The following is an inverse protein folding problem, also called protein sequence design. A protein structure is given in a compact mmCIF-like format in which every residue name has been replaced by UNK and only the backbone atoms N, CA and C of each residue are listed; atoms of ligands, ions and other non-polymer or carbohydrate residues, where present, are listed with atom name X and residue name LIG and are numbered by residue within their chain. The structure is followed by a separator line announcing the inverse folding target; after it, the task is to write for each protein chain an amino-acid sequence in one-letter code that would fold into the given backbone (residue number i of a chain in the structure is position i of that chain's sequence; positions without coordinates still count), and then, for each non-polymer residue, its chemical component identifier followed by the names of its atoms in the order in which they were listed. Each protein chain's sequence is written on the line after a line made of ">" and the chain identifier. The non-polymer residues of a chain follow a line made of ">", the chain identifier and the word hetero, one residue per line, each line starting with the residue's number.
data_IF_400636222925
#
_entry.id   IF_400636222925
#
_cell.length_a   1.000
_cell.length_b   1.000
_cell.length_c   1.000
_cell.angle_alpha   90.00
_cell.angle_beta   90.00
_cell.angle_gamma   90.00
#
_symmetry.space_group_name_H-M   'P 1'
#
loop_
_entity.id
_entity.type
_entity.pdbx_description
1 polymer ?
#
# COMPACT_ATOMS: atom_id res chain seq x y z
N UNK A 1 9.55 -15.39 0.74
CA UNK A 1 8.97 -15.31 -0.06
C UNK A 1 7.21 -15.57 0.45
N UNK A 2 6.47 -14.44 -0.10
CA UNK A 2 5.06 -14.34 0.31
C UNK A 2 4.37 -15.62 -0.46
N UNK A 3 3.59 -16.28 0.42
CA UNK A 3 2.57 -17.14 -0.06
C UNK A 3 1.13 -16.33 0.02
N UNK A 4 0.02 -16.54 -0.17
CA UNK A 4 -1.23 -16.37 -0.74
C UNK A 4 -2.22 -17.65 -0.43
N UNK A 5 -2.29 -17.64 0.74
CA UNK A 5 -3.27 -18.81 1.40
C UNK A 5 -4.50 -18.61 0.97
N UNK A 6 -5.54 -19.02 0.64
CA UNK A 6 -6.95 -19.20 0.80
C UNK A 6 -7.84 -19.99 2.04
N UNK A 7 -8.11 -19.72 2.82
CA UNK A 7 -8.85 -20.08 3.84
C UNK A 7 -9.59 -20.99 3.27
N UNK A 8 -9.46 -22.31 4.15
CA UNK A 8 -10.59 -23.45 3.53
C UNK A 8 -11.25 -23.57 4.95
N UNK A 9 -12.70 -23.06 4.51
CA UNK A 9 -13.94 -22.72 5.77
C UNK A 9 -14.76 -23.93 5.56
N UNK A 10 -14.19 -25.41 5.35
CA UNK A 10 -15.08 -26.61 6.06
C UNK A 10 -16.32 -26.96 4.60
N UNK A 11 -16.78 -25.81 4.48
CA UNK A 11 -18.06 -26.47 3.77
C UNK A 11 -18.82 -26.22 2.43
N UNK A 12 -17.52 -25.65 1.64
CA UNK A 12 -18.09 -25.18 -0.12
C UNK A 12 -16.50 -25.47 -0.87
N UNK A 13 -16.40 -27.25 -1.15
CA UNK A 13 -14.96 -27.49 -1.86
C UNK A 13 -15.64 -26.53 -3.56
N UNK A 14 -16.64 -26.83 -4.36
CA UNK A 14 -16.81 -26.10 -5.24
C UNK A 14 -16.17 -24.58 -5.08
N UNK A 15 -16.60 -23.75 -4.46
CA UNK A 15 -16.89 -22.39 -4.30
C UNK A 15 -15.55 -22.16 -4.25
N UNK A 16 -14.51 -23.09 -2.84
CA UNK A 16 -13.11 -22.84 -2.87
C UNK A 16 -12.63 -23.03 -4.09
N UNK A 17 -12.53 -23.91 -5.31
CA UNK A 17 -11.96 -24.03 -6.01
C UNK A 17 -11.98 -23.08 -7.31
N UNK A 18 -13.34 -22.46 -7.09
CA UNK A 18 -13.31 -21.54 -8.36
C UNK A 18 -13.01 -20.16 -7.70
N UNK A 19 -12.85 -19.92 -6.64
CA UNK A 19 -12.16 -18.69 -5.84
C UNK A 19 -10.56 -19.23 -6.10
N UNK A 20 -9.80 -20.31 -6.17
CA UNK A 20 -8.84 -20.73 -6.67
C UNK A 20 -8.63 -20.12 -7.39
N UNK A 21 -8.71 -20.65 -8.92
CA UNK A 21 -8.98 -20.64 -10.20
C UNK A 21 -9.08 -19.00 -10.43
N UNK A 22 -9.85 -17.96 -10.03
CA UNK A 22 -10.21 -16.95 -10.43
C UNK A 22 -8.99 -15.78 -9.90
N UNK A 23 -8.47 -16.17 -8.26
CA UNK A 23 -7.08 -15.49 -7.15
C UNK A 23 -5.93 -15.87 -8.16
N UNK A 24 -5.63 -17.23 -8.57
CA UNK A 24 -4.52 -17.20 -9.60
C UNK A 24 -4.72 -16.51 -10.89
N UNK A 25 -5.75 -16.74 -11.17
CA UNK A 25 -5.64 -15.76 -12.76
C UNK A 25 -5.64 -14.19 -12.69
N UNK A 26 -5.98 -13.59 -11.77
CA UNK A 26 -5.74 -12.16 -11.28
C UNK A 26 -4.23 -11.97 -11.21
N UNK A 27 -3.55 -12.73 -10.84
CA UNK A 27 -2.00 -12.94 -10.66
C UNK A 27 -1.88 -11.98 -9.49
N UNK A 28 -2.09 -11.77 -8.29
CA UNK A 28 -2.67 -10.66 -6.91
C UNK A 28 -1.09 -10.48 -7.12
N UNK A 29 -0.44 -11.42 -6.64
CA UNK A 29 1.38 -11.36 -5.61
C UNK A 29 2.25 -10.10 -7.01
N UNK A 30 2.09 -10.44 -8.21
CA UNK A 30 2.87 -9.87 -9.34
C UNK A 30 2.36 -8.38 -9.86
N UNK A 31 0.46 -8.49 -9.65
CA UNK A 31 -0.30 -6.97 -10.12
C UNK A 31 0.17 -6.13 -8.88
N UNK A 32 0.28 -6.72 -7.48
CA UNK A 32 0.29 -5.98 -6.13
C UNK A 32 1.61 -5.99 -5.50
N UNK A 33 2.65 -6.16 -6.08
CA UNK A 33 4.26 -5.69 -6.39
C UNK A 33 4.65 -4.80 -7.45
N UNK A 34 3.84 -4.93 -8.53
CA UNK A 34 3.96 -3.84 -9.37
C UNK A 34 3.32 -2.12 -9.25
N UNK A 35 2.24 -2.66 -8.64
CA UNK A 35 1.54 -1.39 -8.08
C UNK A 35 2.35 -1.11 -6.80
N UNK A 36 2.22 -1.74 -5.68
CA UNK A 36 3.77 -1.16 -4.72
C UNK A 36 4.67 -0.37 -4.88
N UNK A 37 6.06 -1.10 -6.17
CA UNK A 37 6.45 -0.39 -6.26
C UNK A 37 6.27 1.03 -6.84
N UNK A 38 5.03 1.21 -7.81
CA UNK A 38 4.58 2.76 -8.40
C UNK A 38 4.19 3.38 -6.99
N UNK A 39 3.51 2.98 -6.55
CA UNK A 39 2.97 3.86 -5.21
C UNK A 39 4.50 4.19 -4.12
N UNK A 40 4.95 3.51 -4.23
CA UNK A 40 6.28 3.70 -3.40
C UNK A 40 7.54 5.30 -4.13
N UNK A 41 7.51 4.70 -5.39
CA UNK A 41 8.23 6.09 -6.13
C UNK A 41 7.24 7.14 -5.76
N UNK A 42 5.90 7.05 -6.43
CA UNK A 42 5.49 8.36 -6.44
C UNK A 42 5.29 8.88 -5.00
N UNK A 43 4.99 8.25 -4.18
CA UNK A 43 5.43 8.74 -2.23
C UNK A 43 6.37 9.38 -1.95
N UNK A 44 7.37 8.51 -2.09
CA UNK A 44 8.97 8.96 -1.71
C UNK A 44 9.22 10.25 -2.81
N UNK A 45 8.87 10.57 -3.79
CA UNK A 45 9.10 11.63 -4.68
C UNK A 45 8.03 13.02 -3.94
N UNK A 46 6.91 12.31 -3.34
CA UNK A 46 5.92 13.61 -2.96
C UNK A 46 6.33 13.89 -1.41
N UNK A 47 6.83 13.28 -0.47
CA UNK A 47 7.43 13.57 0.43
C UNK A 47 9.30 14.19 0.34
N UNK A 48 9.89 13.52 -0.56
CA UNK A 48 11.45 14.33 -0.82
C UNK A 48 10.77 15.96 -0.84
N UNK A 49 9.76 16.36 -1.84
CA UNK A 49 9.43 17.76 -2.21
C UNK A 49 8.93 18.73 -1.28
N UNK A 50 8.23 17.95 -0.77
CA UNK A 50 7.61 18.16 0.79
C UNK A 50 8.37 19.01 1.91
N UNK A 51 9.52 17.90 1.98
CA UNK A 51 10.31 18.17 2.49
C UNK A 51 11.55 19.72 2.38
N UNK A 52 10.96 19.54 0.98
CA UNK A 52 11.62 21.28 1.04
C UNK A 52 10.94 22.39 0.92
N UNK A 53 9.68 22.52 1.39
CA UNK A 53 9.01 23.49 1.73
C UNK A 53 9.28 23.84 2.51
N UNK A 54 8.84 25.54 3.44
CA UNK A 54 9.22 25.98 4.39
C UNK A 54 8.46 25.57 5.82
N UNK A 55 7.65 24.64 5.29
CA UNK A 55 6.67 24.42 6.76
C UNK A 55 6.23 23.01 6.92
N UNK A 56 7.22 22.01 6.11
CA UNK A 56 6.53 20.45 5.93
C UNK A 56 5.93 19.97 6.63
N UNK A 57 4.73 19.33 6.50
CA UNK A 57 3.74 18.61 6.71
C UNK A 57 4.80 17.07 7.09
N UNK A 58 4.12 16.46 8.25
CA UNK A 58 4.87 15.28 8.74
C UNK A 58 3.93 14.19 7.86
N UNK A 59 5.04 13.12 7.13
CA UNK A 59 4.49 11.78 6.28
C UNK A 59 3.38 11.35 7.02
N UNK A 60 2.86 10.85 8.31
CA UNK A 60 2.21 10.44 8.39
C UNK A 60 0.81 10.84 7.96
N UNK A 61 0.95 12.56 8.37
CA UNK A 61 -0.81 13.64 8.27
C UNK A 61 -0.91 13.53 6.62
N UNK A 62 0.37 13.57 6.27
CA UNK A 62 0.19 13.37 4.76
C UNK A 62 -0.37 12.02 4.45
N UNK A 63 0.14 10.70 4.04
CA UNK A 63 -0.42 9.79 4.16
C UNK A 63 -2.17 9.83 4.78
N UNK A 64 -2.21 9.93 6.08
CA UNK A 64 -3.52 9.74 6.38
C UNK A 64 -4.74 10.79 5.31
N UNK A 65 -4.12 11.84 4.66
CA UNK A 65 -5.41 12.33 4.14
C UNK A 65 -5.06 11.54 2.11
N UNK A 66 -4.24 11.20 1.88
CA UNK A 66 -4.22 10.04 0.63
C UNK A 66 -5.22 8.70 1.12
N UNK A 67 -4.63 7.84 1.94
CA UNK A 67 -5.97 7.15 2.91
C UNK A 67 -7.51 7.23 2.72
N UNK A 68 -7.67 8.22 3.24
CA UNK A 68 -8.94 9.07 3.33
C UNK A 68 -9.91 9.40 1.92
N UNK A 69 -9.04 10.07 1.18
CA UNK A 69 -8.98 10.02 -0.56
C UNK A 69 -9.66 8.90 -0.90
N UNK A 70 -8.98 7.67 -0.24
CA UNK A 70 -9.33 6.14 -1.61
C UNK A 70 -10.36 5.82 -0.85
N UNK A 71 -10.31 5.36 0.82
CA UNK A 71 -11.21 5.03 1.59
C UNK A 71 -12.81 5.47 1.34
N UNK A 72 -12.76 6.41 0.89
CA UNK A 72 -14.08 7.09 0.73
C UNK A 72 -14.53 6.70 -0.71
N UNK A 73 -13.86 5.87 -1.54
CA UNK A 73 -14.29 5.11 -2.48
C UNK A 73 -14.57 3.78 -2.31
N UNK A 74 -13.33 3.22 -1.72
CA UNK A 74 -14.12 1.76 -1.33
C UNK A 74 -12.96 1.22 -0.14
N UNK A 75 -13.21 0.42 0.98
CA UNK A 75 -12.58 -0.14 2.05
C UNK A 75 -11.51 -0.67 1.26
N UNK A 76 -12.16 -1.64 0.55
CA UNK A 76 -10.42 -2.54 -0.28
C UNK A 76 -10.30 -1.67 -1.78
N UNK A 77 -9.71 -1.05 -1.54
CA UNK A 77 -9.04 -0.13 -2.55
C UNK A 77 -7.43 -0.59 -2.24
N UNK A 78 -7.11 -0.61 -3.76
CA UNK A 78 -5.55 -0.81 -3.02
C UNK A 78 -4.78 0.08 -2.49
N UNK A 79 -4.94 1.31 -3.12
CA UNK A 79 -4.13 2.41 -2.15
C UNK A 79 -4.62 2.61 -0.90
N UNK A 80 -6.26 2.15 -0.22
CA UNK A 80 -6.63 2.56 0.92
C UNK A 80 -5.75 1.41 2.08
N UNK A 81 -5.75 0.62 1.06
CA UNK A 81 -5.03 -0.97 1.97
C UNK A 81 -3.08 -0.47 1.89
N UNK A 82 -2.61 0.11 1.22
CA UNK A 82 -1.15 0.36 0.91
C UNK A 82 -0.66 1.62 2.47
N UNK A 83 -1.97 2.88 2.18
CA UNK A 83 -1.78 3.69 3.12
C UNK A 83 -1.42 2.85 4.46
N UNK A 84 -3.26 2.22 4.71
CA UNK A 84 -3.29 1.90 5.68
C UNK A 84 -1.98 0.83 6.84
N UNK A 85 -1.30 0.31 5.55
CA UNK A 85 -0.02 -0.70 5.92
C UNK A 85 1.24 0.19 6.57
N UNK A 86 0.74 1.61 5.81
CA UNK A 86 2.49 2.23 6.05
C UNK A 86 1.82 2.88 7.24
N UNK A 87 1.17 3.35 7.38
CA UNK A 87 0.19 4.01 9.00
C UNK A 87 0.53 3.12 10.19
N UNK A 88 0.17 2.08 10.00
CA UNK A 88 0.70 0.77 11.23
C UNK A 88 2.38 0.75 10.73
N UNK A 89 2.72 1.11 10.51
CA UNK A 89 4.49 0.63 10.58
C UNK A 89 5.36 2.20 10.76
N UNK A 90 5.55 2.53 11.93
CA UNK A 90 5.75 3.47 12.75
C UNK A 90 7.39 3.39 12.46
N UNK A 91 8.32 2.42 12.31
CA UNK A 91 9.83 2.69 11.46
C UNK A 91 10.01 2.88 10.07
N UNK A 92 8.94 2.66 9.15
CA UNK A 92 8.76 3.16 8.17
C UNK A 92 8.58 4.73 8.07
N UNK A 93 7.34 5.01 9.20
CA UNK A 93 7.06 6.13 9.30
C UNK A 93 8.05 7.36 9.96
N UNK A 94 9.22 6.77 10.77
CA UNK A 94 10.37 7.52 11.28
C UNK A 94 11.31 7.69 10.10
N UNK A 95 11.65 6.72 9.01
CA UNK A 95 12.52 7.05 8.06
C UNK A 95 12.08 7.88 7.43
N UNK A 96 10.39 7.52 6.25
CA UNK A 96 9.67 8.61 6.03
C UNK A 96 9.27 10.04 6.38
N UNK A 97 9.93 10.30 7.26
CA UNK A 97 10.02 12.06 8.24
C UNK A 97 11.33 12.54 8.15
N UNK A 98 12.35 11.56 8.44
CA UNK A 98 13.95 11.94 9.17
C UNK A 98 14.86 11.01 8.36
N UNK A 99 15.15 9.94 7.49
CA UNK A 99 15.60 9.09 6.76
C UNK A 99 16.27 9.55 5.68
N UNK A 100 17.39 9.08 5.30
CA UNK A 100 17.63 10.04 3.66
C UNK A 100 16.88 8.95 2.20
N UNK A 101 15.98 10.27 2.24
CA UNK A 101 15.09 9.43 0.69
C UNK A 101 15.88 10.03 -0.32
N UNK A 102 15.91 9.14 -1.80
CA UNK A 102 15.81 9.64 -2.62
C UNK A 102 15.98 10.73 -3.53
N UNK A 103 16.93 11.40 -3.79
CA UNK A 103 17.15 13.19 -3.97
C UNK A 103 16.29 13.03 -5.74
N UNK A 104 14.80 13.54 -5.95
CA UNK A 104 14.25 13.52 -6.94
C UNK A 104 13.82 15.43 -7.39
N UNK A 105 15.10 15.78 -8.00
CA UNK A 105 15.66 17.21 -8.37
C UNK A 105 14.27 17.04 -9.54
#
# INVERSE_FOLDING_TARGET
>A
TFRLSIVENGDDSELYELLRRHINGVKFLERFDEFCRNEYMALLRTLSLERQDAQPDRASRIICRFKRQYEGQSPNRWEAIFYRGILNNTELLDYLDNGHLPNYT
#
